data_IF_834519714796
#
_entry.id   IF_834519714796
#
_cell.length_a   1.000
_cell.length_b   1.000
_cell.length_c   1.000
_cell.angle_alpha   90.00
_cell.angle_beta   90.00
_cell.angle_gamma   90.00
#
_symmetry.space_group_name_H-M   'P 1'
#
loop_
_entity.id
_entity.type
_entity.pdbx_description
1 polymer ?
#
# COMPACT_ATOMS: atom_id res chain seq x y z
N UNK A 1 -13.62 12.94 4.24
CA UNK A 1 -14.66 12.66 3.65
C UNK A 1 -13.95 10.80 3.66
N UNK A 2 -15.07 9.89 3.56
CA UNK A 2 -14.69 8.74 3.64
C UNK A 2 -14.66 8.04 2.09
N UNK A 3 -13.66 7.58 1.76
CA UNK A 3 -13.17 7.18 0.19
C UNK A 3 -14.24 6.25 -0.19
N UNK A 4 -15.46 6.09 -0.64
CA UNK A 4 -16.14 5.32 -1.00
C UNK A 4 -15.87 4.05 -2.68
N UNK A 5 -15.11 5.08 -3.57
CA UNK A 5 -14.37 4.57 -4.37
C UNK A 5 -12.78 4.37 -4.79
N UNK A 6 -12.22 3.17 -5.50
CA UNK A 6 -10.94 3.40 -5.81
C UNK A 6 -10.47 4.45 -6.32
N UNK A 7 -11.45 5.36 -7.41
CA UNK A 7 -10.99 6.45 -8.26
C UNK A 7 -10.72 7.53 -7.60
N UNK A 8 -11.32 7.37 -6.48
CA UNK A 8 -11.27 8.79 -6.00
C UNK A 8 -9.01 8.82 -4.93
N UNK A 9 -8.85 7.96 -5.60
CA UNK A 9 -7.19 7.69 -5.13
C UNK A 9 -6.66 7.97 -5.83
N UNK A 10 -5.62 8.91 -6.11
CA UNK A 10 -4.47 8.57 -6.96
C UNK A 10 -3.43 7.82 -6.42
N UNK A 11 -3.36 6.37 -6.74
CA UNK A 11 -2.06 5.49 -6.48
C UNK A 11 -0.78 5.71 -6.20
N UNK A 12 -0.30 7.06 -7.36
CA UNK A 12 0.31 7.10 -7.68
C UNK A 12 1.14 8.08 -6.42
N UNK A 13 0.28 9.13 -6.46
CA UNK A 13 0.65 9.92 -4.97
C UNK A 13 0.43 9.69 -3.58
N UNK A 14 0.00 8.32 -3.28
CA UNK A 14 -0.09 7.89 -2.49
C UNK A 14 0.87 7.45 -1.98
N UNK A 15 1.95 6.79 -3.19
CA UNK A 15 2.81 5.54 -2.94
C UNK A 15 4.01 6.92 -2.71
N UNK A 16 4.11 7.60 -3.50
CA UNK A 16 5.01 8.85 -3.34
C UNK A 16 4.93 9.68 -1.75
N UNK A 17 3.89 10.23 -1.47
CA UNK A 17 4.21 10.69 0.03
C UNK A 17 4.11 9.46 0.85
N UNK A 18 4.00 8.41 0.66
CA UNK A 18 4.02 6.79 1.74
C UNK A 18 6.05 6.78 1.58
N UNK A 19 6.52 6.81 0.69
CA UNK A 19 8.39 6.77 0.51
C UNK A 19 8.65 7.82 1.47
N UNK A 20 8.28 9.40 0.81
CA UNK A 20 9.05 10.43 1.98
C UNK A 20 8.56 10.32 3.62
N UNK A 21 7.40 9.51 3.74
CA UNK A 21 7.57 9.39 5.57
C UNK A 21 8.07 7.80 5.71
N UNK A 22 8.23 6.87 5.26
CA UNK A 22 8.72 5.84 5.44
C UNK A 22 10.11 5.87 5.24
N UNK A 23 10.87 6.29 4.07
CA UNK A 23 12.13 6.11 3.40
C UNK A 23 12.54 4.79 2.95
N UNK A 24 11.39 4.37 2.41
CA UNK A 24 11.04 2.85 1.55
C UNK A 24 10.77 3.53 0.02
N UNK A 25 11.04 3.11 -0.50
CA UNK A 25 10.82 3.15 -1.89
C UNK A 25 9.96 1.79 -2.69
N UNK A 26 8.66 2.16 -3.40
CA UNK A 26 7.78 1.33 -3.60
C UNK A 26 7.96 1.23 -5.27
N UNK A 27 7.21 0.21 -5.77
CA UNK A 27 7.83 -0.13 -7.02
C UNK A 27 6.59 1.19 -8.29
N UNK A 28 6.39 1.55 -9.07
CA UNK A 28 6.03 2.05 -9.90
C UNK A 28 4.66 1.69 -10.73
N UNK A 29 5.17 0.28 -11.41
CA UNK A 29 4.41 -0.53 -11.96
C UNK A 29 3.32 -0.98 -10.65
N UNK A 30 1.78 -1.45 -11.46
CA UNK A 30 0.76 -1.90 -10.46
C UNK A 30 0.63 -2.44 -12.05
N UNK A 31 0.09 -3.70 -10.66
CA UNK A 31 -0.84 -4.93 -12.04
C UNK A 31 -1.84 -5.16 -11.69
N UNK A 32 -2.37 -4.86 -10.22
CA UNK A 32 -3.91 -4.91 -9.45
C UNK A 32 -3.95 -3.96 -8.56
N UNK A 33 -5.09 -3.28 -8.08
CA UNK A 33 -5.67 -2.59 -6.85
C UNK A 33 -6.98 -2.82 -6.83
N UNK A 34 -7.10 -3.13 -5.53
CA UNK A 34 -8.51 -3.63 -4.64
C UNK A 34 -8.49 -2.23 -3.30
N UNK A 35 -9.91 -1.86 -3.71
CA UNK A 35 -10.48 -0.84 -2.14
C UNK A 35 -11.89 -1.72 -2.32
N UNK A 36 -11.32 -2.13 -0.44
CA UNK A 36 -13.48 -2.39 -0.12
C UNK A 36 -13.56 -0.99 0.67
N UNK A 37 -14.52 -0.46 -0.08
CA UNK A 37 -15.06 0.85 1.22
C UNK A 37 -15.35 0.41 2.37
N UNK A 38 -15.77 -0.54 2.24
CA UNK A 38 -16.74 -1.60 4.02
C UNK A 38 -15.96 -1.79 5.00
N UNK A 39 -14.64 -2.14 4.67
CA UNK A 39 -13.55 -2.44 5.90
C UNK A 39 -12.44 -1.67 5.23
N UNK A 40 -12.45 -0.54 4.47
CA UNK A 40 -11.43 0.68 4.58
C UNK A 40 -9.94 0.24 3.81
N UNK A 41 -9.88 -1.47 3.43
CA UNK A 41 -9.04 -1.85 3.00
C UNK A 41 -8.64 -1.56 1.87
N UNK A 42 -7.14 -1.31 1.51
CA UNK A 42 -6.78 -1.22 0.38
C UNK A 42 -5.82 -2.28 -0.10
N UNK A 43 -5.65 -3.13 -1.11
CA UNK A 43 -4.30 -3.93 -1.43
C UNK A 43 -4.25 -3.56 -3.07
N UNK A 44 -2.70 -2.93 -3.02
CA UNK A 44 -1.77 -2.81 -4.39
C UNK A 44 -0.71 -3.75 -4.92
N UNK A 45 -0.85 -4.98 -5.70
CA UNK A 45 -0.30 -5.21 -6.02
C UNK A 45 0.65 -4.87 -7.26
N UNK A 46 1.83 -4.99 -7.00
CA UNK A 46 3.03 -4.68 -8.15
C UNK A 46 3.53 -5.67 -8.84
N UNK A 47 3.56 -6.96 -8.10
CA UNK A 47 3.81 -8.08 -8.86
C UNK A 47 3.36 -9.53 -8.58
N UNK A 48 3.25 -10.27 -9.40
CA UNK A 48 2.99 -11.64 -8.90
C UNK A 48 4.29 -12.91 -7.95
N UNK A 49 4.59 -13.00 -7.08
CA UNK A 49 5.78 -13.70 -6.07
C UNK A 49 5.82 -14.78 -6.71
N UNK A 50 7.10 -15.25 -7.21
CA UNK A 50 7.45 -16.48 -7.43
C UNK A 50 7.70 -17.45 -6.05
N UNK A 51 8.00 -17.29 -5.18
CA UNK A 51 7.46 -17.92 -3.83
C UNK A 51 6.58 -17.25 -2.89
N UNK A 52 7.13 -17.51 -1.38
CA UNK A 52 5.89 -17.32 -0.45
C UNK A 52 6.40 -16.05 -0.09
N UNK A 53 5.12 -14.98 -0.07
CA UNK A 53 5.34 -13.47 0.55
C UNK A 53 5.49 -13.29 2.25
N UNK A 54 6.45 -12.13 2.60
CA UNK A 54 6.88 -12.06 4.16
C UNK A 54 6.00 -10.89 3.91
N UNK A 55 5.19 -10.43 5.04
CA UNK A 55 4.34 -9.36 5.38
C UNK A 55 4.94 -8.57 6.39
N UNK A 56 5.62 -7.36 6.38
CA UNK A 56 6.08 -6.93 7.28
C UNK A 56 5.64 -5.42 7.77
N UNK A 57 4.93 -4.78 8.88
CA UNK A 57 4.25 -3.68 9.12
C UNK A 57 5.35 -2.86 8.94
N UNK A 58 5.01 -1.22 8.24
CA UNK A 58 5.79 -0.19 8.35
C UNK A 58 5.75 0.73 9.42
N UNK A 59 6.57 1.31 9.62
CA UNK A 59 6.45 2.38 10.87
C UNK A 59 5.09 3.49 10.45
N UNK A 60 4.32 3.25 10.42
CA UNK A 60 3.23 4.54 10.21
C UNK A 60 2.43 4.13 11.43
N UNK A 61 1.41 5.45 11.58
CA UNK A 61 0.31 5.15 12.45
C UNK A 61 -0.69 4.42 12.08
N UNK A 62 -0.77 4.60 11.14
CA UNK A 62 -1.89 3.44 9.93
C UNK A 62 -1.13 1.92 9.90
N UNK A 63 -2.28 1.06 9.97
CA UNK A 63 -1.38 -0.35 9.51
C UNK A 63 -1.32 -0.47 8.30
N UNK A 64 0.23 -0.88 7.85
CA UNK A 64 0.45 -0.88 6.59
C UNK A 64 1.32 -2.01 6.41
N UNK A 65 0.99 -2.98 5.48
CA UNK A 65 1.81 -4.15 5.23
C UNK A 65 2.78 -4.05 4.14
N UNK A 66 3.42 -4.08 4.02
CA UNK A 66 4.74 -4.39 2.85
C UNK A 66 4.93 -6.23 2.68
N UNK A 67 4.61 -6.50 1.46
CA UNK A 67 4.90 -7.96 1.20
C UNK A 67 5.89 -7.90 0.43
N UNK A 68 6.95 -9.01 0.98
CA UNK A 68 7.95 -9.20 -0.34
C UNK A 68 8.13 -10.70 -0.61
N UNK A 69 8.40 -10.81 -1.07
CA UNK A 69 9.00 -12.42 -1.68
C UNK A 69 9.72 -12.49 -1.33
N UNK A 70 10.28 -14.09 -0.60
CA UNK A 70 11.07 -14.48 0.21
C UNK A 70 12.87 -14.84 -0.37
N UNK A 71 12.22 -15.31 -1.78
CA UNK A 71 13.61 -15.99 -2.63
C UNK A 71 13.98 -14.39 -3.21
N UNK A 72 13.28 -13.33 -4.13
CA UNK A 72 14.23 -12.09 -4.78
C UNK A 72 13.86 -11.15 -4.21
N UNK A 73 13.32 -11.33 -2.65
CA UNK A 73 13.08 -9.73 -1.88
C UNK A 73 12.73 -8.77 -2.85
N UNK A 74 12.16 -8.85 -3.67
CA UNK A 74 11.32 -7.73 -4.24
C UNK A 74 9.69 -7.57 -3.52
N UNK A 75 9.40 -6.16 -3.33
CA UNK A 75 8.16 -5.89 -2.68
C UNK A 75 7.22 -6.20 -4.23
N UNK A 76 6.35 -6.95 -3.42
CA UNK A 76 5.02 -7.31 -4.51
C UNK A 76 3.85 -6.61 -4.19
N UNK A 77 3.58 -6.80 -3.00
CA UNK A 77 2.21 -5.89 -2.66
C UNK A 77 2.26 -5.23 -1.42
N UNK A 78 1.16 -4.50 -1.08
CA UNK A 78 1.39 -3.08 -0.26
C UNK A 78 -0.54 -3.44 0.44
N UNK A 79 -0.50 -3.83 1.91
CA UNK A 79 -1.93 -3.65 1.88
C UNK A 79 -2.07 -3.09 3.25
N UNK A 80 -2.98 -2.03 3.26
CA UNK A 80 -3.43 -0.47 3.50
C UNK A 80 -4.71 -0.77 4.43
N UNK A 81 -4.81 -1.26 6.19
CA UNK A 81 -6.08 -1.16 6.98
C UNK A 81 -6.20 0.15 7.29
N UNK A 82 -7.62 0.71 7.25
CA UNK A 82 -7.97 2.29 7.19
C UNK A 82 -7.13 3.48 6.32
N UNK A 83 -7.62 3.48 5.08
CA UNK A 83 -6.49 4.13 3.99
C UNK A 83 -7.57 5.40 4.33
N UNK A 84 -8.45 6.16 4.64
CA UNK A 84 -8.76 7.25 5.07
C UNK A 84 -8.08 7.95 6.25
N UNK A 85 -7.45 7.36 7.28
CA UNK A 85 -6.94 7.68 8.28
C UNK A 85 -4.94 8.06 7.59
N UNK A 86 -4.65 6.83 6.51
CA UNK A 86 -3.62 6.97 5.87
C UNK A 86 -2.99 8.53 5.36
N UNK A 87 -4.38 8.57 4.04
CA UNK A 87 -4.27 9.57 3.80
C UNK A 87 -4.17 11.11 4.38
N UNK A 88 -5.06 10.85 5.77
CA UNK A 88 -4.93 12.29 6.39
C UNK A 88 -3.38 12.44 7.17
N UNK A 89 -2.69 10.93 7.41
CA UNK A 89 -1.31 10.67 8.54
C UNK A 89 -0.48 11.05 6.90
N UNK A 90 -0.90 11.27 6.09
CA UNK A 90 0.74 11.72 4.65
C UNK A 90 0.48 12.82 4.15
N UNK A 91 -0.72 13.77 4.55
CA UNK A 91 -1.22 14.78 4.32
C UNK A 91 -0.45 15.73 4.99
N UNK A 92 0.16 15.32 6.08
CA UNK A 92 0.67 16.41 7.43
C UNK A 92 2.68 15.92 7.19
#
# INVERSE_FOLDING_TARGET
MALTSLLQIDIRKLLEAMEKKSGISFPREVIEAYLDPGTQLLHVRFAEPESTEVGEPLPLKTIVTLFTDDKTHRITALEIIGIDSLMKEIEN
#
